data_IF_652439838903
#
_entry.id   IF_652439838903
#
_cell.length_a   1.000
_cell.length_b   1.000
_cell.length_c   1.000
_cell.angle_alpha   90.00
_cell.angle_beta   90.00
_cell.angle_gamma   90.00
#
_symmetry.space_group_name_H-M   'P 1'
#
loop_
_entity.id
_entity.type
_entity.pdbx_description
1 polymer ?
#
# COMPACT_ATOMS: atom_id res chain seq x y z
N UNK A 1 5.59 -6.55 -2.30
CA UNK A 1 4.37 -7.03 -3.43
C UNK A 1 3.67 -6.32 -4.08
N UNK A 2 3.54 -6.27 -5.11
CA UNK A 2 2.63 -5.63 -6.05
C UNK A 2 1.00 -6.29 -6.61
N UNK A 3 0.61 -6.16 -5.60
CA UNK A 3 -0.98 -6.79 -5.91
C UNK A 3 -2.37 -6.15 -5.09
N UNK A 4 -2.95 -5.20 -5.67
CA UNK A 4 -3.98 -4.57 -5.54
C UNK A 4 -5.21 -5.14 -4.93
N UNK A 5 -5.20 -6.06 -5.29
CA UNK A 5 -6.87 -6.91 -5.10
C UNK A 5 -6.63 -7.95 -4.05
N UNK A 6 -5.30 -7.91 -3.42
CA UNK A 6 -5.40 -8.69 -1.98
C UNK A 6 -4.40 -10.23 -2.04
N UNK A 7 -3.67 -9.79 -1.15
CA UNK A 7 -2.81 -10.52 -1.31
C UNK A 7 -2.72 -11.97 -0.79
N UNK A 8 -4.19 -12.57 -0.76
CA UNK A 8 -4.56 -13.53 -0.26
C UNK A 8 -3.46 -15.13 -0.28
N UNK A 9 -3.16 -15.00 -1.57
CA UNK A 9 -2.06 -16.20 -2.25
C UNK A 9 -0.65 -16.25 -1.58
N UNK A 10 -0.26 -15.20 -0.90
CA UNK A 10 1.28 -14.95 -0.63
C UNK A 10 1.04 -14.77 1.20
N UNK A 11 1.27 -15.70 1.88
CA UNK A 11 2.28 -15.62 3.42
C UNK A 11 3.41 -14.51 3.15
N UNK A 12 3.26 -13.67 3.68
CA UNK A 12 4.85 -12.53 3.58
C UNK A 12 4.97 -12.52 5.40
N UNK A 13 6.41 -12.78 5.21
CA UNK A 13 6.80 -12.79 6.82
C UNK A 13 8.62 -12.49 6.70
N UNK A 14 9.18 -11.88 7.11
CA UNK A 14 10.49 -11.80 7.58
C UNK A 14 11.36 -12.71 8.45
N UNK A 15 12.57 -12.85 7.58
CA UNK A 15 13.49 -13.40 7.86
C UNK A 15 14.72 -13.19 8.82
N UNK A 16 15.05 -13.13 10.17
CA UNK A 16 16.07 -12.21 10.66
C UNK A 16 17.34 -13.32 10.05
N UNK A 17 17.62 -14.68 9.67
CA UNK A 17 18.40 -15.40 8.83
C UNK A 17 18.07 -16.49 8.44
N UNK A 18 19.03 -16.94 7.21
CA UNK A 18 18.53 -18.06 6.65
C UNK A 18 19.77 -18.92 7.01
N UNK A 19 19.61 -20.76 7.70
CA UNK A 19 20.73 -21.25 7.53
C UNK A 19 20.56 -21.91 6.07
N UNK A 20 21.34 -22.07 5.36
CA UNK A 20 21.19 -22.66 3.91
C UNK A 20 21.44 -24.10 4.20
N UNK A 21 22.90 -24.57 5.16
CA UNK A 21 23.83 -25.60 5.61
C UNK A 21 22.55 -26.04 6.23
N UNK A 22 21.19 -27.37 6.42
CA UNK A 22 20.94 -28.08 7.13
C UNK A 22 20.80 -29.20 6.83
N UNK A 23 20.52 -30.21 8.43
CA UNK A 23 20.45 -31.49 7.90
C UNK A 23 18.73 -32.12 8.12
N UNK A 24 17.77 -31.35 7.37
CA UNK A 24 16.45 -31.31 6.97
C UNK A 24 16.24 -32.49 5.99
N UNK A 25 16.00 -33.83 6.51
CA UNK A 25 15.58 -34.56 5.61
C UNK A 25 14.43 -34.49 4.83
N UNK A 26 14.26 -33.65 3.40
CA UNK A 26 13.19 -33.87 2.77
C UNK A 26 12.29 -34.73 2.51
N UNK A 27 12.66 -35.74 2.46
CA UNK A 27 11.62 -37.12 2.21
C UNK A 27 11.06 -37.30 3.50
N UNK A 28 11.43 -37.02 4.86
CA UNK A 28 10.68 -36.74 5.74
C UNK A 28 9.93 -35.76 6.04
N UNK A 29 10.20 -34.21 5.33
CA UNK A 29 9.22 -33.65 5.99
C UNK A 29 7.68 -33.39 4.56
N UNK A 30 8.45 -34.35 3.24
CA UNK A 30 7.04 -34.41 2.31
C UNK A 30 6.25 -36.04 2.78
N UNK A 31 7.17 -36.68 3.86
CA UNK A 31 6.21 -37.98 4.32
C UNK A 31 5.16 -37.24 5.47
N UNK A 32 5.70 -36.61 6.47
CA UNK A 32 4.82 -35.55 7.33
C UNK A 32 3.75 -35.14 6.35
N UNK A 33 4.06 -33.95 5.41
CA UNK A 33 2.98 -33.02 4.78
C UNK A 33 1.67 -34.51 4.48
N UNK A 34 2.32 -35.54 3.52
CA UNK A 34 1.16 -36.66 3.32
C UNK A 34 0.69 -37.38 4.07
N UNK A 35 1.08 -37.95 5.44
CA UNK A 35 0.19 -38.33 6.37
C UNK A 35 -0.43 -36.87 7.14
N UNK A 36 -0.25 -35.42 7.62
CA UNK A 36 -1.28 -34.36 7.79
C UNK A 36 -2.20 -34.22 6.35
N UNK A 37 -2.00 -34.39 5.33
CA UNK A 37 -3.35 -34.69 4.42
C UNK A 37 -3.70 -35.44 4.26
N UNK A 38 -3.59 -36.94 4.24
CA UNK A 38 -4.41 -38.14 4.93
C UNK A 38 -5.47 -38.40 5.65
N UNK A 39 -4.78 -37.73 6.96
CA UNK A 39 -5.48 -37.32 8.60
C UNK A 39 -6.98 -36.19 8.06
N UNK A 40 -6.60 -35.49 7.13
CA UNK A 40 -7.67 -34.55 7.02
C UNK A 40 -7.28 -33.55 7.42
N UNK A 41 -6.35 -32.64 7.98
CA UNK A 41 -5.25 -31.60 7.68
C UNK A 41 -5.82 -30.55 6.83
N UNK A 42 -6.23 -29.61 7.58
CA UNK A 42 -7.13 -28.27 6.70
C UNK A 42 -6.01 -27.13 6.10
N UNK A 43 -5.50 -27.63 4.58
CA UNK A 43 -4.96 -26.65 3.88
C UNK A 43 -5.11 -25.57 2.81
N UNK A 44 -6.47 -25.26 3.77
CA UNK A 44 -6.85 -23.72 2.79
C UNK A 44 -7.24 -23.05 4.20
N UNK A 45 -7.35 -21.79 3.84
CA UNK A 45 -7.51 -20.43 4.71
C UNK A 45 -8.75 -20.40 4.46
N UNK A 46 -9.94 -19.96 5.45
CA UNK A 46 -11.02 -19.38 5.86
C UNK A 46 -11.36 -18.02 5.71
N UNK A 47 -12.17 -17.16 5.79
CA UNK A 47 -12.38 -16.05 5.55
C UNK A 47 -11.74 -15.11 6.44
N UNK A 48 -11.61 -15.28 7.78
CA UNK A 48 -11.08 -14.00 8.96
C UNK A 48 -9.97 -14.54 9.00
N UNK A 49 -8.89 -15.74 8.10
CA UNK A 49 -7.61 -16.34 8.39
C UNK A 49 -6.92 -15.39 6.82
N UNK A 50 -7.98 -15.60 5.45
CA UNK A 50 -7.53 -14.60 4.83
C UNK A 50 -7.34 -12.75 5.03
N UNK A 51 -8.44 -12.39 6.12
CA UNK A 51 -8.28 -10.79 6.39
C UNK A 51 -7.13 -10.71 7.03
N UNK A 52 -6.50 -11.47 8.03
CA UNK A 52 -5.56 -11.74 9.21
C UNK A 52 -4.40 -11.52 8.15
N UNK A 53 -4.07 -12.30 7.19
CA UNK A 53 -2.95 -12.73 6.07
C UNK A 53 -3.21 -11.30 5.03
N UNK A 54 -4.01 -10.71 4.73
CA UNK A 54 -4.16 -9.43 3.89
C UNK A 54 -3.92 -8.26 4.92
N UNK A 55 -4.12 -8.14 6.02
CA UNK A 55 -3.46 -6.98 6.84
C UNK A 55 -2.34 -7.45 7.23
N UNK A 56 -1.55 -8.08 7.75
CA UNK A 56 -0.24 -8.69 7.78
C UNK A 56 0.05 -8.16 6.70
N UNK A 57 0.28 -8.40 5.63
CA UNK A 57 0.92 -8.48 4.17
C UNK A 57 0.57 -6.82 3.52
N UNK A 58 0.05 -6.14 4.24
CA UNK A 58 0.04 -4.63 3.84
C UNK A 58 1.55 -3.81 4.17
N UNK A 59 2.04 -4.38 5.05
CA UNK A 59 3.21 -4.06 5.47
C UNK A 59 4.36 -4.25 4.66
N UNK A 60 4.21 -5.46 4.03
CA UNK A 60 5.25 -5.95 2.64
C UNK A 60 4.64 -5.38 1.35
N UNK A 61 3.47 -4.30 1.48
CA UNK A 61 3.00 -3.69 -0.30
C UNK A 61 4.28 -2.44 -0.23
N UNK A 62 4.70 -2.45 -1.69
CA UNK A 62 5.83 -1.75 -2.19
C UNK A 62 4.61 -0.77 -1.91
N UNK A 63 4.78 0.92 -2.01
CA UNK A 63 4.23 1.89 -3.01
C UNK A 63 4.89 2.12 -4.07
N UNK A 64 4.15 2.63 -4.83
CA UNK A 64 4.34 3.20 -6.18
C UNK A 64 5.04 4.54 -5.80
N UNK A 65 5.59 5.03 -6.70
CA UNK A 65 6.28 6.40 -6.25
C UNK A 65 5.38 7.09 -6.52
N UNK A 66 4.26 7.64 -7.14
CA UNK A 66 3.45 7.82 -7.58
C UNK A 66 1.81 8.47 -6.02
N UNK A 67 2.16 7.55 -5.47
CA UNK A 67 1.79 6.78 -4.19
C UNK A 67 2.29 7.62 -2.94
N UNK A 68 3.70 7.54 -3.27
CA UNK A 68 4.84 8.10 -2.19
C UNK A 68 4.67 9.69 -2.09
N UNK A 69 4.60 10.32 -3.31
CA UNK A 69 4.71 11.74 -3.59
C UNK A 69 3.49 12.24 -3.30
N UNK A 70 2.20 11.71 -3.34
CA UNK A 70 0.72 12.22 -3.08
C UNK A 70 0.81 12.24 -1.53
N UNK A 71 1.22 11.08 -0.86
CA UNK A 71 1.31 11.24 0.34
C UNK A 71 2.00 12.34 0.89
N UNK A 72 3.18 12.72 0.21
CA UNK A 72 4.07 13.37 0.61
C UNK A 72 3.79 14.83 1.04
N UNK A 73 2.71 14.93 -0.08
CA UNK A 73 2.17 16.55 -0.48
C UNK A 73 1.17 16.54 -0.20
N UNK A 74 -0.08 15.54 0.26
CA UNK A 74 -1.28 15.57 0.31
C UNK A 74 -1.64 14.72 1.78
N UNK A 75 -2.58 15.17 2.76
CA UNK A 75 -3.27 14.10 4.05
C UNK A 75 -4.68 14.21 3.69
N UNK A 76 -5.34 12.80 3.56
CA UNK A 76 -6.43 12.97 3.82
C UNK A 76 -7.47 13.50 4.59
N UNK A 77 -8.15 14.37 4.81
CA UNK A 77 -9.17 14.78 5.42
C UNK A 77 -10.81 14.97 5.52
N UNK A 78 -11.25 15.05 6.83
CA UNK A 78 -12.75 15.30 6.23
C UNK A 78 -13.03 16.68 5.65
N UNK A 79 -13.95 16.63 5.08
CA UNK A 79 -14.81 17.97 4.00
C UNK A 79 -14.76 19.41 4.91
N UNK A 80 -14.62 18.88 6.05
CA UNK A 80 -14.70 20.49 7.01
C UNK A 80 -13.47 21.31 7.03
N UNK A 81 -12.69 19.96 6.88
CA UNK A 81 -10.41 20.72 7.71
C UNK A 81 -10.11 20.37 5.69
N UNK A 82 -10.83 20.19 4.84
CA UNK A 82 -9.68 20.03 3.50
C UNK A 82 -9.64 22.00 2.95
N UNK A 83 -8.16 22.27 2.63
CA UNK A 83 -7.71 23.30 2.40
C UNK A 83 -7.84 22.84 0.54
N UNK A 84 -8.36 22.10 0.05
CA UNK A 84 -8.34 21.98 -0.93
C UNK A 84 -9.39 21.11 -1.71
N UNK A 85 -9.90 20.70 -2.86
CA UNK A 85 -10.65 20.10 -3.41
C UNK A 85 -10.64 19.49 -5.30
N UNK A 86 -10.14 18.84 -5.45
CA UNK A 86 -9.42 18.70 -6.43
C UNK A 86 -9.58 16.95 -6.78
N UNK A 87 -9.61 17.11 -8.64
CA UNK A 87 -9.90 15.91 -9.24
C UNK A 87 -8.26 15.28 -9.35
N UNK A 88 -8.29 14.11 -9.64
CA UNK A 88 -7.24 12.51 -9.30
C UNK A 88 -6.06 13.58 -10.95
N UNK A 89 -6.51 14.14 -11.69
CA UNK A 89 -5.83 15.02 -12.81
C UNK A 89 -5.37 16.10 -12.31
N UNK A 90 -6.19 16.85 -11.47
CA UNK A 90 -4.97 18.20 -10.61
C UNK A 90 -4.02 18.03 -9.73
N UNK A 91 -4.83 16.58 -9.19
CA UNK A 91 -3.58 16.06 -8.04
C UNK A 91 -2.36 16.12 -8.95
N UNK A 92 -2.65 15.53 -9.70
CA UNK A 92 -1.34 14.68 -10.25
C UNK A 92 -0.53 15.76 -11.47
N UNK A 93 -1.08 16.88 -11.85
CA UNK A 93 -0.43 18.04 -12.25
C UNK A 93 0.33 18.36 -11.27
N UNK A 94 -0.36 18.97 -10.01
CA UNK A 94 0.17 19.55 -9.28
C UNK A 94 1.56 18.54 -8.40
N UNK A 95 1.42 17.41 -8.77
CA UNK A 95 2.56 16.53 -8.48
C UNK A 95 3.65 16.82 -9.43
N UNK A 96 3.74 16.54 -10.50
CA UNK A 96 4.17 16.83 -12.02
C UNK A 96 4.76 18.18 -11.37
N UNK A 97 4.66 19.16 -11.49
CA UNK A 97 4.98 20.11 -10.76
C UNK A 97 6.33 20.43 -9.83
N UNK A 98 5.65 19.60 -9.03
CA UNK A 98 6.89 19.93 -7.26
C UNK A 98 8.03 18.53 -8.05
N UNK A 99 7.74 17.68 -8.88
CA UNK A 99 8.25 16.21 -8.52
C UNK A 99 8.82 16.03 -10.34
N UNK A 100 8.55 16.61 -11.08
CA UNK A 100 9.00 16.37 -12.53
C UNK A 100 8.71 15.21 -12.80
N UNK A 101 7.72 14.08 -12.24
CA UNK A 101 6.70 13.10 -13.12
C UNK A 101 6.28 13.37 -14.45
N UNK A 102 6.53 12.72 -15.17
CA UNK A 102 5.11 12.87 -16.36
C UNK A 102 3.98 12.38 -16.20
N UNK A 103 3.12 12.99 -16.44
CA UNK A 103 1.55 12.77 -16.30
C UNK A 103 0.92 12.47 -17.59
N UNK A 104 0.60 11.15 -17.39
CA UNK A 104 -0.11 10.72 -18.51
C UNK A 104 -1.03 9.62 -17.56
N UNK A 105 -2.19 9.27 -18.66
CA UNK A 105 -3.27 8.70 -17.99
C UNK A 105 -2.68 7.30 -16.80
N UNK A 106 -1.89 6.38 -16.79
CA UNK A 106 -1.45 5.54 -16.11
C UNK A 106 -0.87 6.41 -14.60
N UNK A 107 -0.07 7.04 -15.00
CA UNK A 107 0.38 8.20 -13.80
C UNK A 107 -1.25 8.49 -13.32
N UNK A 108 -2.26 9.43 -13.62
CA UNK A 108 -3.43 9.54 -13.06
C UNK A 108 -4.56 8.23 -12.31
N UNK A 109 -4.61 6.99 -13.18
CA UNK A 109 -5.31 6.09 -12.35
C UNK A 109 -4.59 5.74 -11.58
N UNK A 110 -3.37 5.78 -11.14
CA UNK A 110 -1.87 5.39 -10.03
C UNK A 110 -2.51 6.49 -9.46
N UNK A 111 -2.80 7.38 -9.13
CA UNK A 111 -3.07 8.38 -8.00
C UNK A 111 -4.35 8.02 -7.83
N UNK A 112 -5.39 7.91 -8.61
CA UNK A 112 -6.60 7.35 -8.40
C UNK A 112 -6.78 6.36 -7.20
N UNK A 113 -6.23 4.95 -7.79
CA UNK A 113 -6.23 3.60 -6.73
C UNK A 113 -5.42 4.18 -5.44
N UNK A 114 -4.35 5.36 -5.46
CA UNK A 114 -3.77 5.99 -3.96
C UNK A 114 -4.69 6.51 -3.23
N UNK A 115 -5.25 7.47 -3.81
CA UNK A 115 -6.84 8.58 -3.24
C UNK A 115 -7.32 7.32 -2.05
N UNK A 116 -7.89 6.13 -3.50
CA UNK A 116 -9.50 5.00 -2.89
C UNK A 116 -8.44 4.43 -1.34
N UNK A 117 -7.38 3.75 -1.95
CA UNK A 117 -6.31 3.13 -0.68
C UNK A 117 -5.53 3.68 0.46
N UNK A 118 -6.12 5.15 0.15
CA UNK A 118 -5.40 6.08 1.54
C UNK A 118 -6.92 6.55 1.75
N UNK A 119 -8.00 6.38 1.88
CA UNK A 119 -9.46 6.92 2.50
C UNK A 119 -9.28 8.11 1.87
N UNK A 120 -9.06 8.90 1.07
CA UNK A 120 -9.62 10.27 0.67
C UNK A 120 -10.98 10.50 0.75
N UNK A 121 -11.06 11.56 1.10
CA UNK A 121 -12.50 11.52 1.12
C UNK A 121 -13.06 12.05 -0.29
N UNK A 122 -13.70 10.79 -1.46
CA UNK A 122 -14.05 11.82 -2.36
C UNK A 122 -15.78 12.46 -2.60
N UNK A 123 -15.88 13.28 -2.75
CA UNK A 123 -17.04 14.25 -2.74
C UNK A 123 -17.54 14.55 -4.66
N UNK A 124 -18.75 14.63 -4.90
CA UNK A 124 -19.12 15.23 -6.32
C UNK A 124 -19.24 16.85 -5.98
N UNK A 125 -18.43 17.48 -7.03
CA UNK A 125 -18.84 19.06 -7.26
C UNK A 125 -19.14 19.38 -9.18
N UNK A 126 -19.83 20.03 -9.25
CA UNK A 126 -20.41 20.74 -10.70
C UNK A 126 -20.25 18.88 -11.58
N UNK A 127 -20.85 18.01 -11.11
CA UNK A 127 -20.59 16.68 -11.89
C UNK A 127 -19.63 16.08 -12.04
N UNK A 128 -18.65 16.61 -11.80
CA UNK A 128 -16.57 15.81 -11.52
C UNK A 128 -16.51 15.32 -10.08
N UNK A 129 -16.03 13.96 -9.95
CA UNK A 129 -15.94 13.38 -8.56
C UNK A 129 -14.18 14.24 -8.21
N UNK A 130 -14.23 15.16 -6.89
CA UNK A 130 -13.49 15.83 -6.67
C UNK A 130 -13.04 14.67 -4.86
N UNK A 131 -11.94 14.87 -4.48
CA UNK A 131 -10.88 14.63 -2.98
C UNK A 131 -10.84 15.66 -2.41
N UNK A 132 -11.01 15.92 -1.21
CA UNK A 132 -10.89 16.83 -0.08
C UNK A 132 -10.12 16.23 0.45
N UNK A 133 -8.59 17.13 0.28
CA UNK A 133 -7.43 17.08 0.47
C UNK A 133 -6.75 18.33 2.13
N UNK A 134 -5.91 18.22 2.66
CA UNK A 134 -4.94 19.28 2.95
C UNK A 134 -3.67 19.58 2.54
N UNK A 135 -3.23 20.06 1.89
CA UNK A 135 -2.00 20.38 1.48
C UNK A 135 -1.27 20.72 2.26
N UNK A 136 0.10 20.14 2.22
CA UNK A 136 1.49 20.54 3.11
C UNK A 136 2.26 21.58 2.40
N UNK A 137 2.99 22.40 2.94
CA UNK A 137 4.14 23.13 2.79
C UNK A 137 4.99 22.71 2.78
N UNK A 138 6.05 23.06 1.41
CA UNK A 138 7.17 23.02 1.94
C UNK A 138 8.44 22.51 3.15
N UNK A 139 8.11 23.71 3.49
CA UNK A 139 8.50 23.32 5.51
C UNK A 139 7.93 22.04 5.97
N UNK A 140 6.96 22.09 5.91
CA UNK A 140 6.19 20.86 6.63
C UNK A 140 6.68 19.43 6.31
N UNK A 141 7.13 19.53 4.46
CA UNK A 141 7.48 18.28 3.92
C UNK A 141 8.97 17.86 4.38
N UNK A 142 9.73 18.75 4.24
CA UNK A 142 11.26 19.33 5.02
C UNK A 142 11.25 18.54 6.47
N UNK A 143 10.62 19.26 7.35
CA UNK A 143 10.56 18.98 8.75
C UNK A 143 10.19 17.36 9.07
N UNK A 144 9.32 16.83 8.41
CA UNK A 144 8.77 15.83 8.01
C UNK A 144 9.94 14.66 7.82
N UNK A 145 10.94 15.11 6.48
CA UNK A 145 11.94 13.98 5.76
C UNK A 145 13.12 14.39 6.93
N UNK A 146 13.78 15.24 7.31
CA UNK A 146 14.28 15.23 8.24
C UNK A 146 14.43 14.89 9.54
N UNK A 147 12.87 13.97 10.34
CA UNK A 147 12.42 13.53 11.47
C UNK A 147 12.57 11.98 10.91
N UNK A 148 12.59 11.65 9.90
CA UNK A 148 12.60 10.25 9.35
C UNK A 148 14.08 9.73 8.97
N UNK A 149 14.84 10.80 8.71
CA UNK A 149 16.37 10.40 8.50
C UNK A 149 17.10 10.16 9.98
N UNK A 150 16.54 10.86 11.02
CA UNK A 150 16.99 10.85 12.28
C UNK A 150 16.66 9.29 13.25
N UNK A 151 15.21 9.35 12.83
CA UNK A 151 15.30 7.75 13.46
C UNK A 151 15.51 6.09 13.04
N UNK A 152 16.60 6.47 11.68
CA UNK A 152 17.61 5.44 11.01
C UNK A 152 18.87 5.34 11.98
#
# INVERSE_FOLDING_TARGET
LNDSTGSRRFLCFELEGIKYQHDVDINMAFSQALFLFKSGFRFWFDQEEIKSITENNKQYQLHSPEEELLLTWFEPCERENASLFLNASQIGAKLAERAKINLNDGTINKIGKALKKHNFVKLMRKGSPVYALKEFSYEEVDETNKKSETEK
#
